data_IF_675146369762
#
_entry.id   IF_675146369762
#
_cell.length_a   1.000
_cell.length_b   1.000
_cell.length_c   1.000
_cell.angle_alpha   90.00
_cell.angle_beta   90.00
_cell.angle_gamma   90.00
#
_symmetry.space_group_name_H-M   'P 1'
#
loop_
_entity.id
_entity.type
_entity.pdbx_description
1 polymer ?
#
# COMPACT_ATOMS: atom_id res chain seq x y z
N UNK A 1 33.63 -23.34 29.54
CA UNK A 1 32.21 -23.15 29.43
C UNK A 1 31.93 -22.03 28.93
N UNK A 2 32.53 -20.63 28.87
CA UNK A 2 32.12 -19.28 28.58
C UNK A 2 32.37 -19.34 26.84
N UNK A 3 33.12 -20.02 26.14
CA UNK A 3 33.39 -20.25 25.20
C UNK A 3 32.52 -20.78 23.67
N UNK A 4 31.80 -21.91 24.54
CA UNK A 4 30.89 -22.29 23.77
C UNK A 4 29.10 -21.78 24.20
N UNK A 5 29.30 -21.11 24.80
CA UNK A 5 28.17 -19.98 24.86
C UNK A 5 27.33 -18.93 24.06
N UNK A 6 28.76 -18.46 23.80
CA UNK A 6 28.55 -17.25 22.73
C UNK A 6 28.16 -17.31 21.28
N UNK A 7 28.32 -18.15 20.57
CA UNK A 7 27.91 -18.90 19.04
C UNK A 7 25.95 -19.74 19.66
N UNK A 8 25.55 -20.03 20.83
CA UNK A 8 24.25 -20.40 20.98
C UNK A 8 23.48 -18.93 21.41
N UNK A 9 24.03 -17.98 22.21
CA UNK A 9 23.46 -16.94 21.95
C UNK A 9 23.35 -16.12 21.15
N UNK A 10 24.49 -15.94 20.14
CA UNK A 10 24.36 -15.32 18.88
C UNK A 10 23.57 -15.84 18.20
N UNK A 11 23.25 -17.09 17.86
CA UNK A 11 22.21 -18.07 16.81
C UNK A 11 20.74 -17.68 17.37
N UNK A 12 21.17 -17.93 18.71
CA UNK A 12 19.26 -17.19 19.54
C UNK A 12 18.78 -15.65 18.82
N UNK A 13 19.92 -14.86 19.25
CA UNK A 13 19.46 -13.54 18.91
C UNK A 13 19.50 -13.27 17.80
N UNK A 14 20.11 -13.76 16.92
CA UNK A 14 19.69 -13.76 15.54
C UNK A 14 18.37 -13.72 14.93
N UNK A 15 18.16 -15.25 15.36
CA UNK A 15 16.48 -15.77 15.14
C UNK A 15 15.59 -15.08 15.55
N UNK A 16 16.01 -14.85 16.57
CA UNK A 16 14.57 -13.57 17.28
C UNK A 16 14.76 -12.39 16.29
N UNK A 17 16.03 -11.99 15.85
CA UNK A 17 15.86 -10.16 15.06
C UNK A 17 14.89 -10.68 14.03
N UNK A 18 15.38 -12.14 13.48
CA UNK A 18 15.01 -12.24 11.86
C UNK A 18 13.21 -12.66 12.23
N UNK A 19 13.35 -13.25 13.35
CA UNK A 19 11.48 -13.40 13.23
C UNK A 19 10.47 -11.86 13.72
N UNK A 20 11.16 -11.04 14.25
CA UNK A 20 10.81 -9.54 14.24
C UNK A 20 10.50 -8.77 13.22
N UNK A 21 11.39 -8.78 12.38
CA UNK A 21 11.85 -8.48 11.42
C UNK A 21 10.69 -9.18 10.00
N UNK A 22 10.62 -10.41 10.24
CA UNK A 22 9.27 -11.16 9.72
C UNK A 22 7.97 -10.49 9.66
N UNK A 23 7.68 -10.36 11.26
CA UNK A 23 6.36 -9.82 12.18
C UNK A 23 5.94 -8.30 11.63
N UNK A 24 7.15 -7.95 11.28
CA UNK A 24 7.37 -5.85 10.76
C UNK A 24 6.75 -6.48 9.18
N UNK A 25 7.33 -7.24 8.38
CA UNK A 25 6.80 -7.22 6.98
C UNK A 25 5.64 -7.59 6.74
N UNK A 26 4.88 -8.62 7.46
CA UNK A 26 3.52 -9.03 8.04
C UNK A 26 2.85 -7.94 8.72
N UNK A 27 3.27 -6.37 9.70
CA UNK A 27 2.29 -5.63 9.63
C UNK A 27 2.52 -4.92 8.42
N UNK A 28 3.10 -4.68 7.42
CA UNK A 28 3.39 -3.32 6.54
C UNK A 28 3.10 -3.63 5.34
N UNK A 29 2.66 -5.50 5.35
CA UNK A 29 1.49 -5.91 4.41
C UNK A 29 0.05 -5.40 4.74
N UNK A 30 -0.30 -5.90 5.75
CA UNK A 30 -1.81 -5.54 6.67
C UNK A 30 -2.24 -4.17 6.74
N UNK A 31 -0.91 -3.39 6.77
CA UNK A 31 -1.17 -2.04 6.25
C UNK A 31 -1.55 -1.41 5.55
N UNK A 32 -0.75 -1.76 4.16
CA UNK A 32 -1.33 -1.55 3.07
C UNK A 32 -2.94 -2.51 2.15
N UNK A 33 -2.87 -3.37 3.06
CA UNK A 33 -4.41 -3.81 2.55
C UNK A 33 -5.18 -2.93 2.96
N UNK A 34 -5.46 -2.43 4.56
CA UNK A 34 -5.70 -1.80 4.94
C UNK A 34 -6.20 -0.52 4.47
N UNK A 35 -4.80 0.41 4.15
CA UNK A 35 -5.27 1.37 3.35
C UNK A 35 -5.83 1.76 1.75
N UNK A 36 -5.63 0.24 1.19
CA UNK A 36 -6.22 -0.25 -0.51
C UNK A 36 -7.46 -0.15 0.02
N UNK A 37 -8.38 -0.89 1.11
CA UNK A 37 -9.99 -0.76 1.14
C UNK A 37 -10.51 0.52 1.98
N UNK A 38 -9.26 1.12 2.89
CA UNK A 38 -10.38 2.22 2.83
C UNK A 38 -10.02 3.49 1.55
N UNK A 39 -8.86 3.55 0.86
CA UNK A 39 -9.17 4.25 -0.41
C UNK A 39 -10.58 4.02 -1.12
N UNK A 40 -10.56 2.37 -1.29
CA UNK A 40 -11.73 1.88 -2.20
C UNK A 40 -13.14 2.21 -1.55
N UNK A 41 -12.97 2.20 -0.31
CA UNK A 41 -14.25 2.45 0.40
C UNK A 41 -14.60 4.05 -0.07
N UNK A 42 -13.64 4.85 0.34
CA UNK A 42 -13.67 6.72 0.27
C UNK A 42 -14.14 6.62 -1.58
N UNK A 43 -13.69 6.08 -2.46
CA UNK A 43 -14.07 5.79 -3.79
C UNK A 43 -16.01 5.39 -3.77
N UNK A 44 -16.23 4.44 -3.13
CA UNK A 44 -17.57 3.82 -3.48
C UNK A 44 -18.75 5.01 -2.59
N UNK A 45 -17.89 6.12 -1.68
CA UNK A 45 -18.74 7.09 -1.09
C UNK A 45 -19.07 8.21 -1.87
N UNK A 46 -17.57 8.56 -2.54
CA UNK A 46 -17.41 10.31 -3.51
C UNK A 46 -18.29 9.56 -4.77
N UNK A 47 -18.54 8.34 -5.38
CA UNK A 47 -19.23 7.77 -6.50
C UNK A 47 -20.95 7.80 -6.09
N UNK A 48 -21.25 7.64 -5.19
CA UNK A 48 -22.49 7.26 -4.46
C UNK A 48 -22.71 8.89 -4.45
N UNK A 49 -21.98 9.52 -3.66
CA UNK A 49 -22.00 11.07 -3.80
C UNK A 49 -22.65 12.08 -5.19
N UNK A 50 -21.71 11.97 -6.08
CA UNK A 50 -21.60 12.58 -7.46
C UNK A 50 -23.00 11.96 -8.34
N UNK A 51 -23.32 10.61 -7.96
CA UNK A 51 -24.66 10.42 -8.71
C UNK A 51 -25.61 10.52 -8.29
N UNK A 52 -25.64 10.67 -6.67
CA UNK A 52 -26.88 11.29 -6.09
C UNK A 52 -27.08 12.89 -6.77
N UNK A 53 -26.21 13.84 -6.91
CA UNK A 53 -26.08 14.88 -6.96
C UNK A 53 -26.36 14.84 -8.30
N UNK A 54 -26.12 14.00 -9.31
CA UNK A 54 -26.36 14.13 -10.80
C UNK A 54 -27.62 13.48 -11.01
N UNK A 55 -28.32 13.03 -9.85
CA UNK A 55 -30.16 12.34 -10.41
C UNK A 55 -30.98 13.72 -9.71
N UNK A 56 -30.30 14.20 -8.62
CA UNK A 56 -31.03 15.40 -8.28
C UNK A 56 -31.12 16.65 -9.65
N UNK A 57 -29.69 16.68 -10.17
CA UNK A 57 -30.67 17.92 -11.21
C UNK A 57 -30.97 17.47 -12.74
N UNK A 58 -30.70 15.90 -12.98
CA UNK A 58 -31.74 15.35 -14.17
C UNK A 58 -33.38 15.51 -13.35
N UNK A 59 -33.41 15.15 -12.34
CA UNK A 59 -34.98 15.97 -11.71
C UNK A 59 -35.26 16.61 -11.34
N UNK A 60 -34.37 17.61 -11.11
CA UNK A 60 -34.77 19.05 -11.71
C UNK A 60 -35.27 19.66 -12.89
N UNK A 61 -34.14 19.58 -13.43
CA UNK A 61 -34.43 19.48 -15.55
C UNK A 61 -35.56 18.91 -15.64
N UNK A 62 -36.09 17.71 -15.23
CA UNK A 62 -37.60 16.92 -15.75
C UNK A 62 -38.77 17.87 -15.44
N UNK A 63 -38.33 18.41 -14.03
CA UNK A 63 -39.42 18.85 -13.18
C UNK A 63 -39.43 20.13 -14.19
N UNK A 64 -38.41 21.09 -13.87
CA UNK A 64 -38.33 22.03 -15.06
C UNK A 64 -38.95 22.21 -16.16
N UNK A 65 -38.83 21.18 -17.54
CA UNK A 65 -39.41 20.44 -18.47
C UNK A 65 -40.99 20.48 -18.11
N UNK A 66 -41.15 19.19 -16.97
CA UNK A 66 -42.71 19.62 -17.00
C UNK A 66 -43.39 20.39 -16.61
N UNK A 67 -42.70 21.64 -15.66
CA UNK A 67 -43.59 22.41 -15.72
C UNK A 67 -43.31 23.74 -16.73
N UNK A 68 -42.88 23.91 -17.02
CA UNK A 68 -42.76 24.93 -18.74
C UNK A 68 -43.77 24.59 -20.09
N UNK A 69 -44.49 23.37 -19.74
CA UNK A 69 -45.39 22.59 -20.91
C UNK A 69 -44.10 22.75 -21.97
N UNK A 70 -42.89 23.10 -22.12
CA UNK A 70 -42.30 22.99 -23.46
C UNK A 70 -41.64 21.89 -23.66
N UNK A 71 -41.51 21.57 -25.03
CA UNK A 71 -40.96 19.75 -25.33
C UNK A 71 -39.14 20.16 -25.28
N UNK A 72 -38.68 19.14 -24.60
CA UNK A 72 -37.41 18.58 -24.45
C UNK A 72 -37.02 19.08 -25.92
N UNK A 73 -35.98 20.10 -26.14
CA UNK A 73 -36.15 20.80 -27.74
C UNK A 73 -34.95 21.69 -28.18
N UNK A 74 -33.37 21.22 -28.12
CA UNK A 74 -32.63 22.75 -28.62
C UNK A 74 -31.50 22.96 -27.33
N UNK A 75 -32.44 24.14 -26.39
CA UNK A 75 -31.37 24.26 -25.45
C UNK A 75 -31.42 23.34 -24.35
N UNK A 76 -32.56 22.71 -23.91
CA UNK A 76 -31.79 21.68 -22.53
C UNK A 76 -31.62 20.52 -23.09
N UNK A 77 -31.39 20.16 -23.74
CA UNK A 77 -30.65 18.86 -24.30
C UNK A 77 -28.62 19.30 -24.60
N UNK A 78 -28.93 20.31 -25.23
CA UNK A 78 -27.21 20.90 -25.20
C UNK A 78 -26.67 21.13 -23.36
N UNK A 79 -27.30 21.68 -22.59
CA UNK A 79 -27.24 21.98 -21.27
C UNK A 79 -26.80 20.26 -20.40
N UNK A 80 -27.80 19.22 -20.70
CA UNK A 80 -28.16 17.61 -20.37
C UNK A 80 -26.39 17.58 -20.88
N UNK A 81 -26.12 17.52 -22.09
CA UNK A 81 -24.88 16.67 -22.65
C UNK A 81 -24.03 17.50 -22.18
N UNK A 82 -23.99 18.89 -22.04
CA UNK A 82 -22.87 19.19 -21.29
C UNK A 82 -22.47 18.93 -19.77
N UNK A 83 -23.53 18.44 -18.88
CA UNK A 83 -23.63 18.39 -17.77
C UNK A 83 -23.48 16.63 -17.52
N UNK A 84 -23.68 16.20 -18.59
CA UNK A 84 -23.09 14.52 -18.24
C UNK A 84 -21.37 14.48 -18.83
N UNK A 85 -21.47 15.15 -19.83
CA UNK A 85 -19.83 15.04 -20.23
C UNK A 85 -18.74 15.54 -18.72
N UNK A 86 -19.29 16.46 -18.10
CA UNK A 86 -18.68 17.12 -17.22
C UNK A 86 -18.44 16.05 -16.06
N UNK A 87 -19.96 15.30 -15.83
CA UNK A 87 -19.85 14.36 -15.15
C UNK A 87 -18.94 13.37 -15.58
N UNK A 88 -19.24 12.83 -16.50
CA UNK A 88 -18.15 11.52 -16.85
C UNK A 88 -16.58 11.90 -16.92
N UNK A 89 -15.86 13.02 -17.21
CA UNK A 89 -14.81 13.79 -16.60
C UNK A 89 -14.61 13.12 -15.06
N UNK A 90 -15.42 13.85 -14.26
CA UNK A 90 -15.55 13.91 -12.86
C UNK A 90 -15.17 12.63 -12.56
N UNK A 91 -16.15 11.80 -12.89
CA UNK A 91 -16.01 10.15 -12.90
C UNK A 91 -14.71 9.84 -13.10
N UNK A 92 -14.00 10.07 -14.22
CA UNK A 92 -13.00 9.82 -14.99
C UNK A 92 -11.45 9.94 -13.69
N UNK A 93 -11.66 11.26 -13.60
CA UNK A 93 -10.89 11.71 -12.25
C UNK A 93 -10.98 11.45 -11.19
N UNK A 94 -12.01 10.03 -10.68
CA UNK A 94 -12.31 10.07 -9.46
C UNK A 94 -11.41 8.70 -9.30
N UNK A 95 -12.08 7.69 -10.21
CA UNK A 95 -11.21 6.26 -10.68
C UNK A 95 -9.93 6.77 -11.12
N UNK A 96 -9.31 7.64 -12.26
CA UNK A 96 -7.94 7.67 -12.60
C UNK A 96 -6.94 8.40 -10.57
N UNK A 97 -7.70 9.18 -9.94
CA UNK A 97 -7.24 9.40 -8.66
C UNK A 97 -7.02 7.88 -7.79
N UNK A 98 -8.12 7.18 -7.59
CA UNK A 98 -8.02 5.64 -6.68
C UNK A 98 -6.69 4.72 -7.26
N UNK A 99 -7.05 4.67 -8.50
CA UNK A 99 -5.46 4.09 -9.27
C UNK A 99 -4.77 5.09 -9.34
N UNK A 100 -4.85 5.75 -9.52
CA UNK A 100 -2.73 6.24 -9.22
C UNK A 100 -2.61 6.32 -7.19
N UNK A 101 -3.12 6.00 -6.63
CA UNK A 101 -3.09 6.19 -4.95
C UNK A 101 -2.28 4.59 -4.92
N UNK A 102 -3.50 3.74 -5.34
CA UNK A 102 -3.08 1.99 -5.31
C UNK A 102 -1.67 2.07 -5.92
N UNK A 103 -1.59 2.75 -7.09
CA UNK A 103 -0.10 2.19 -7.54
C UNK A 103 0.99 3.23 -6.64
N UNK A 104 0.68 4.23 -6.10
CA UNK A 104 1.82 4.76 -5.74
C UNK A 104 2.06 4.09 -4.12
N UNK A 105 1.06 3.43 -3.22
CA UNK A 105 1.12 2.80 -2.25
C UNK A 105 1.49 1.55 -2.47
N UNK A 106 1.37 0.84 -3.63
CA UNK A 106 1.67 -0.47 -4.25
C UNK A 106 3.38 -0.55 -4.06
N UNK A 107 4.18 0.73 -4.73
CA UNK A 107 5.34 1.13 -4.77
C UNK A 107 6.30 1.35 -3.71
N UNK A 108 5.34 2.23 -2.63
CA UNK A 108 5.47 2.13 -1.24
C UNK A 108 6.17 0.74 -0.65
N UNK A 109 5.15 0.26 -0.21
CA UNK A 109 4.88 -1.21 0.13
C UNK A 109 6.06 -2.21 -0.06
N UNK A 110 6.12 -2.04 -1.67
CA UNK A 110 7.30 -2.62 -2.20
C UNK A 110 8.66 -2.48 -1.65
N UNK A 111 8.89 -1.03 -1.83
CA UNK A 111 10.20 -0.10 -1.47
C UNK A 111 10.36 -0.68 -0.15
N UNK A 112 9.30 -0.52 0.87
CA UNK A 112 9.41 -0.89 2.49
C UNK A 112 9.96 -2.22 3.00
N UNK A 113 9.20 -3.27 2.30
CA UNK A 113 9.61 -4.45 2.34
C UNK A 113 11.06 -4.81 1.19
N UNK A 114 11.57 -4.62 0.85
CA UNK A 114 12.84 -4.52 0.10
C UNK A 114 13.81 -3.84 0.90
N UNK A 115 13.42 -3.20 1.44
CA UNK A 115 14.42 -2.32 2.87
C UNK A 115 14.64 -3.45 3.94
N UNK A 116 13.03 -3.84 4.29
CA UNK A 116 13.02 -4.60 5.46
C UNK A 116 14.01 -6.01 5.22
N UNK A 117 13.88 -6.71 3.56
CA UNK A 117 14.52 -7.90 3.58
C UNK A 117 15.93 -7.48 3.47
N UNK A 118 16.50 -6.57 2.77
CA UNK A 118 18.13 -5.99 3.17
C UNK A 118 18.50 -6.03 4.36
N UNK A 119 17.78 -5.32 5.45
CA UNK A 119 18.14 -5.76 6.27
C UNK A 119 18.06 -6.61 7.30
N UNK A 120 17.61 -8.06 6.48
CA UNK A 120 17.46 -9.43 6.90
C UNK A 120 18.67 -10.04 7.01
N UNK A 121 19.33 -9.79 5.13
CA UNK A 121 19.64 -10.03 4.69
C UNK A 121 21.00 -9.74 5.29
N UNK A 122 21.58 -8.60 5.76
CA UNK A 122 22.69 -7.67 6.46
C UNK A 122 22.40 -8.47 7.79
N UNK A 123 21.39 -9.10 8.59
CA UNK A 123 21.52 -9.57 10.17
C UNK A 123 22.21 -11.04 9.38
N UNK A 124 21.58 -11.44 8.35
CA UNK A 124 22.05 -12.57 8.50
C UNK A 124 23.50 -12.77 8.23
N UNK A 125 24.11 -12.07 7.13
CA UNK A 125 25.26 -12.12 6.51
C UNK A 125 26.24 -11.71 7.69
N UNK A 126 25.65 -11.23 8.58
CA UNK A 126 26.69 -10.70 9.65
C UNK A 126 26.63 -12.04 11.06
N UNK A 127 25.83 -12.36 10.99
CA UNK A 127 26.21 -13.90 11.73
C UNK A 127 26.76 -15.03 11.27
N UNK A 128 26.44 -14.95 9.88
CA UNK A 128 27.49 -15.54 9.69
C UNK A 128 29.06 -15.10 9.06
N UNK A 129 29.30 -14.36 9.06
CA UNK A 129 30.91 -13.97 9.40
C UNK A 129 31.18 -14.09 10.30
N UNK A 130 30.33 -14.10 11.43
CA UNK A 130 30.72 -13.71 12.71
C UNK A 130 31.08 -15.35 13.04
N UNK A 131 30.18 -16.12 13.05
CA UNK A 131 30.09 -17.72 12.95
C UNK A 131 31.81 -18.15 12.34
N UNK A 132 32.33 -17.63 11.12
CA UNK A 132 33.63 -17.85 10.30
C UNK A 132 34.24 -17.56 10.88
N UNK A 133 34.52 -16.04 11.29
CA UNK A 133 35.76 -15.40 11.99
C UNK A 133 36.03 -16.01 13.38
N UNK A 134 34.67 -16.62 14.35
CA UNK A 134 34.52 -17.67 15.70
C UNK A 134 35.30 -19.02 15.50
N UNK A 135 35.23 -19.49 14.18
CA UNK A 135 35.76 -20.82 13.76
C UNK A 135 37.37 -20.98 13.14
N UNK A 136 37.61 -19.60 12.46
CA UNK A 136 38.88 -19.61 12.51
C UNK A 136 39.93 -19.19 14.04
N UNK A 137 39.01 -18.35 14.45
CA UNK A 137 40.15 -18.10 15.89
C UNK A 137 40.01 -19.75 16.95
N UNK A 138 39.26 -20.15 16.87
CA UNK A 138 38.88 -21.64 17.58
C UNK A 138 40.23 -22.48 17.03
N UNK A 139 40.36 -22.09 15.71
CA UNK A 139 41.10 -23.49 15.46
C UNK A 139 42.68 -22.53 15.52
N UNK A 140 42.37 -21.45 15.40
CA UNK A 140 44.09 -21.40 15.39
C UNK A 140 44.21 -21.21 17.13
N UNK A 141 43.42 -20.82 17.95
CA UNK A 141 43.68 -21.00 19.44
C UNK A 141 44.18 -22.76 19.91
N UNK A 142 43.27 -23.68 18.98
CA UNK A 142 43.60 -24.86 19.25
C UNK A 142 45.11 -25.66 18.61
N UNK A 143 45.59 -24.81 17.57
CA UNK A 143 46.60 -24.53 17.17
C UNK A 143 47.83 -23.90 18.07
N UNK A 144 47.64 -23.51 18.85
CA UNK A 144 48.81 -22.93 19.75
C UNK A 144 48.79 -21.21 19.26
N UNK A 145 48.68 -20.89 18.34
CA UNK A 145 49.48 -19.39 17.51
C UNK A 145 48.70 -18.37 18.27
N UNK A 146 49.29 -18.02 19.47
CA UNK A 146 48.52 -16.93 20.24
C UNK A 146 49.99 -15.62 20.41
#
# INVERSE_FOLDING_TARGET
MAFQMIPFLMAASTAVTIMGQRQQMKQIKANAAWNKYENELSFQYEKQKKLKEQAKLMSAQRARVGASGAQFSGSPLLIANADFEEFENDMFFLEKRVFVRNAAMDAETTGLLTAQKYKMGETLLSAGMTYKTYKQDQAAAEKGIG
#
